data_IF_066994870101
#
_entry.id   IF_066994870101
#
_cell.length_a   1.000
_cell.length_b   1.000
_cell.length_c   1.000
_cell.angle_alpha   90.00
_cell.angle_beta   90.00
_cell.angle_gamma   90.00
#
_symmetry.space_group_name_H-M   'P 1'
#
loop_
_entity.id
_entity.type
_entity.pdbx_description
1 polymer ?
#
# COMPACT_ATOMS: atom_id res chain seq x y z
N UNK A 1 11.33 -21.03 -2.56
CA UNK A 1 11.15 -19.66 -2.27
C UNK A 1 9.87 -18.97 -2.35
N UNK A 2 8.40 -18.93 -1.83
CA UNK A 2 7.72 -18.27 -2.26
C UNK A 2 7.65 -16.87 -2.81
N UNK A 3 7.50 -16.19 -3.92
CA UNK A 3 7.54 -14.89 -4.07
C UNK A 3 6.53 -14.38 -3.57
N UNK A 4 6.56 -13.16 -2.55
CA UNK A 4 5.53 -12.59 -2.60
C UNK A 4 5.52 -11.16 -3.53
N UNK A 5 4.43 -11.28 -4.26
CA UNK A 5 4.13 -10.61 -5.52
C UNK A 5 3.19 -8.90 -5.39
N UNK A 6 3.43 -7.64 -5.32
CA UNK A 6 2.11 -6.84 -5.50
C UNK A 6 1.50 -6.99 -6.52
N UNK A 7 0.07 -6.93 -6.94
CA UNK A 7 -0.25 -7.01 -7.99
C UNK A 7 -1.42 -5.26 -8.23
N UNK A 8 -0.74 -4.93 -9.18
CA UNK A 8 -1.28 -3.63 -9.93
C UNK A 8 -2.64 -4.09 -11.41
N UNK A 9 -3.61 -3.31 -10.93
CA UNK A 9 -4.76 -3.49 -11.26
C UNK A 9 -5.15 -2.16 -11.32
N UNK A 10 -6.06 -2.10 -12.00
CA UNK A 10 -7.22 -0.90 -12.55
C UNK A 10 -8.62 -1.09 -11.96
N UNK A 11 -8.87 -0.47 -10.51
CA UNK A 11 -10.41 -0.73 -10.01
C UNK A 11 -11.47 0.09 -10.84
N UNK A 12 -12.38 -0.02 -9.80
CA UNK A 12 -13.88 -0.04 -11.07
C UNK A 12 -13.86 1.57 -11.33
N UNK A 13 -13.42 2.32 -10.28
CA UNK A 13 -13.36 4.13 -10.82
C UNK A 13 -12.41 4.68 -11.90
N UNK A 14 -11.49 3.36 -12.46
CA UNK A 14 -10.58 3.72 -13.09
C UNK A 14 -9.55 4.08 -12.45
N UNK A 15 -9.18 3.62 -11.55
CA UNK A 15 -7.88 4.20 -10.39
C UNK A 15 -7.19 3.48 -10.90
N UNK A 16 -5.50 3.65 -11.25
CA UNK A 16 -4.76 2.65 -10.61
C UNK A 16 -4.22 2.10 -9.33
N UNK A 17 -4.28 0.99 -8.95
CA UNK A 17 -4.20 -0.08 -7.53
C UNK A 17 -3.51 -0.39 -7.44
N UNK A 18 -2.52 -0.63 -6.02
CA UNK A 18 -1.75 -1.57 -6.35
C UNK A 18 -2.50 -2.81 -4.90
N UNK A 19 -2.45 -4.45 -4.61
CA UNK A 19 -3.09 -5.08 -4.16
C UNK A 19 -1.67 -5.48 -3.26
N UNK A 20 -1.54 -5.19 -2.24
CA UNK A 20 -0.45 -5.26 -1.66
C UNK A 20 -0.67 -6.62 -0.45
N UNK A 21 -0.12 -7.52 -0.58
CA UNK A 21 0.09 -9.13 0.51
C UNK A 21 -0.08 -8.42 1.39
N UNK A 22 -0.82 -9.52 2.64
CA UNK A 22 -0.34 -9.16 3.90
C UNK A 22 0.08 -10.36 4.74
N UNK A 23 0.63 -10.43 5.96
CA UNK A 23 1.70 -11.23 6.53
C UNK A 23 2.84 -11.80 5.53
N UNK A 24 3.29 -12.67 6.00
CA UNK A 24 4.55 -13.68 5.56
C UNK A 24 4.48 -14.23 3.90
N UNK A 25 3.13 -14.51 3.70
CA UNK A 25 2.65 -15.23 2.22
C UNK A 25 1.54 -14.50 1.89
N UNK A 26 1.28 -13.81 2.25
CA UNK A 26 -0.15 -13.12 1.65
C UNK A 26 -1.29 -13.72 2.63
N UNK A 27 -0.94 -14.20 3.67
CA UNK A 27 -1.94 -15.48 4.53
C UNK A 27 -2.96 -14.60 5.34
N UNK A 28 -2.52 -13.15 5.39
CA UNK A 28 -3.53 -12.21 6.07
C UNK A 28 -4.55 -11.47 5.16
N UNK A 29 -4.29 -11.87 4.11
CA UNK A 29 -5.39 -11.37 2.76
C UNK A 29 -4.22 -9.74 2.38
N UNK A 30 -5.43 -8.78 1.65
CA UNK A 30 -4.63 -8.27 1.09
C UNK A 30 -5.22 -6.29 1.47
N UNK A 31 -3.98 -5.92 1.28
CA UNK A 31 -4.53 -4.32 1.35
C UNK A 31 -4.65 -3.48 -0.12
N UNK A 32 -5.48 -2.97 -0.30
CA UNK A 32 -5.48 -2.28 -1.44
C UNK A 32 -4.55 -0.89 -1.12
N UNK A 33 -4.00 0.33 -2.04
CA UNK A 33 -3.36 1.35 -2.34
C UNK A 33 -3.99 2.00 -3.34
N UNK A 34 -3.69 3.41 -3.82
CA UNK A 34 -2.80 4.37 -4.77
C UNK A 34 -1.82 3.39 -5.45
N UNK A 35 -1.33 3.30 -6.61
CA UNK A 35 -0.42 3.57 -7.07
C UNK A 35 0.83 4.07 -6.72
N UNK A 36 0.67 5.79 -6.78
CA UNK A 36 1.28 6.96 -6.74
C UNK A 36 1.80 6.82 -5.03
N UNK A 37 0.47 5.98 -4.25
CA UNK A 37 0.76 6.59 -2.77
C UNK A 37 1.54 5.15 -2.34
N UNK A 38 1.75 4.11 -2.78
CA UNK A 38 2.76 3.13 -2.59
C UNK A 38 4.24 3.15 -3.44
N UNK A 39 4.12 4.06 -4.46
CA UNK A 39 5.46 4.45 -4.65
C UNK A 39 5.97 5.43 -4.17
N UNK A 40 4.90 6.49 -3.34
CA UNK A 40 5.50 7.25 -2.11
C UNK A 40 5.93 7.03 -0.94
N UNK A 41 5.43 5.79 -0.55
CA UNK A 41 5.94 5.17 0.43
C UNK A 41 7.02 4.06 0.30
N UNK A 42 7.19 3.76 -0.98
CA UNK A 42 8.69 2.84 -1.29
C UNK A 42 9.71 4.11 -1.60
N UNK A 43 9.78 5.28 -1.99
CA UNK A 43 10.58 6.53 -1.88
C UNK A 43 11.24 6.94 -0.54
N UNK A 44 9.90 6.62 0.33
CA UNK A 44 9.86 7.07 1.81
C UNK A 44 11.28 5.98 2.78
N UNK A 45 11.62 4.92 2.25
CA UNK A 45 11.82 3.66 2.61
C UNK A 45 11.23 2.54 3.24
N UNK A 46 9.73 2.98 3.78
CA UNK A 46 8.72 1.73 3.82
C UNK A 46 9.01 0.33 3.54
N UNK A 47 8.82 -0.45 4.27
CA UNK A 47 9.09 -1.76 4.06
C UNK A 47 7.87 -2.07 2.82
N UNK A 48 7.78 -2.97 2.02
CA UNK A 48 6.84 -3.79 1.57
C UNK A 48 6.31 -4.52 2.00
N UNK A 49 6.83 -5.36 3.12
CA UNK A 49 6.45 -6.22 3.65
C UNK A 49 5.59 -5.91 5.10
N UNK A 50 4.05 -5.33 4.28
CA UNK A 50 3.31 -5.47 5.65
C UNK A 50 2.22 -6.69 6.15
N UNK A 51 2.29 -6.15 6.99
CA UNK A 51 1.19 -7.05 7.92
C UNK A 51 -0.18 -6.77 8.56
N UNK A 52 -0.54 -7.82 8.88
CA UNK A 52 -2.09 -6.93 9.49
C UNK A 52 -2.12 -7.37 10.68
N UNK A 53 -2.28 -6.40 11.56
CA UNK A 53 -2.88 -6.03 12.91
C UNK A 53 -3.41 -7.27 13.73
N UNK A 54 -3.76 -8.47 14.84
CA UNK A 54 -4.43 -9.39 14.87
C UNK A 54 -5.96 -9.10 15.67
N UNK A 55 -5.43 -8.19 16.12
CA UNK A 55 -6.35 -7.60 17.47
C UNK A 55 -7.01 -6.43 16.53
N UNK A 56 -6.31 -5.40 15.87
CA UNK A 56 -7.05 -4.38 15.46
C UNK A 56 -6.95 -4.12 13.74
N UNK A 57 -6.47 -4.96 13.57
CA UNK A 57 -6.92 -5.20 11.64
C UNK A 57 -5.93 -4.24 10.90
N UNK A 58 -5.32 -3.28 11.50
CA UNK A 58 -4.34 -1.70 10.96
C UNK A 58 -3.33 -2.79 10.06
N UNK A 59 -2.70 -2.50 9.25
CA UNK A 59 -1.74 -2.71 8.48
C UNK A 59 -0.73 -2.01 8.92
N UNK A 60 0.53 -2.74 9.22
CA UNK A 60 1.84 -2.24 9.63
C UNK A 60 3.08 -2.79 8.68
N UNK A 61 3.81 -1.99 8.81
CA UNK A 61 5.19 -2.16 7.82
C UNK A 61 6.52 -2.13 8.77
N UNK A 62 7.14 -3.28 8.59
CA UNK A 62 8.12 -3.37 9.77
C UNK A 62 9.46 -2.46 9.62
N UNK A 63 10.18 -2.04 10.87
CA UNK A 63 10.83 -1.30 10.96
C UNK A 63 12.12 -1.37 12.01
N UNK A 64 13.03 -1.12 11.64
CA UNK A 64 13.85 -1.51 13.20
C UNK A 64 14.63 -0.39 13.82
N UNK A 65 13.98 0.81 13.37
CA UNK A 65 14.13 2.11 13.53
C UNK A 65 13.34 2.48 14.80
N UNK A 66 11.74 1.91 15.15
CA UNK A 66 10.87 1.73 15.94
C UNK A 66 11.12 1.15 17.55
N UNK A 67 10.91 1.35 18.27
CA UNK A 67 10.49 0.65 19.59
C UNK A 67 9.72 -0.40 19.95
N UNK A 68 8.46 -0.83 18.90
CA UNK A 68 7.69 -1.56 18.51
C UNK A 68 8.08 -2.53 17.45
N UNK A 69 9.22 -2.04 16.93
CA UNK A 69 9.72 -2.78 15.14
C UNK A 69 8.66 -2.42 14.58
N UNK A 70 7.36 -1.80 14.01
CA UNK A 70 6.86 -1.65 13.06
C UNK A 70 6.22 -0.18 13.30
N UNK A 71 5.36 0.42 12.04
CA UNK A 71 5.13 1.28 11.91
C UNK A 71 3.69 1.34 11.12
N UNK A 72 2.35 2.25 11.35
CA UNK A 72 1.30 2.22 10.95
C UNK A 72 1.58 2.67 9.41
N UNK A 73 1.22 2.03 8.43
CA UNK A 73 1.26 2.39 7.02
C UNK A 73 0.57 3.39 6.40
N UNK A 74 -0.91 3.41 7.27
CA UNK A 74 -2.06 4.78 6.99
C UNK A 74 -1.16 5.99 7.59
N UNK A 75 -0.57 6.13 8.97
CA UNK A 75 -0.47 6.97 9.42
C UNK A 75 0.90 8.02 8.74
N UNK A 76 2.27 7.14 8.27
CA UNK A 76 2.63 7.34 7.35
C UNK A 76 2.60 8.06 5.87
N UNK A 77 1.79 7.33 5.66
CA UNK A 77 1.03 7.71 3.76
C UNK A 77 0.32 9.62 4.51
N UNK A 78 -0.56 9.85 5.51
CA UNK A 78 -1.01 11.01 5.84
C UNK A 78 0.23 11.49 6.71
N UNK A 79 1.53 11.49 7.11
CA UNK A 79 2.02 12.02 7.43
C UNK A 79 1.54 12.69 8.81
N UNK A 80 0.72 11.57 9.64
CA UNK A 80 0.55 11.78 11.07
C UNK A 80 1.19 12.39 12.15
N UNK A 81 1.62 13.28 13.07
CA UNK A 81 1.98 13.81 14.14
C UNK A 81 1.58 13.05 15.12
N UNK A 82 1.78 13.42 16.37
CA UNK A 82 1.76 13.28 17.71
C UNK A 82 0.16 13.30 18.19
N UNK A 83 -0.29 12.82 18.71
CA UNK A 83 -2.19 13.51 18.83
C UNK A 83 -2.83 12.87 17.69
N UNK A 84 -2.38 13.40 17.09
CA UNK A 84 -3.29 13.05 15.39
C UNK A 84 -3.93 10.99 15.35
N UNK A 85 -4.91 10.98 15.07
CA UNK A 85 -5.10 9.26 14.87
C UNK A 85 -5.70 9.61 12.67
N UNK A 86 -6.28 8.20 12.83
CA UNK A 86 -7.01 7.77 11.53
C UNK A 86 -8.30 7.09 11.90
N UNK A 87 -9.27 7.60 11.37
CA UNK A 87 -10.34 6.55 10.81
C UNK A 87 -10.72 6.57 9.10
N UNK A 88 -11.15 4.86 9.33
CA UNK A 88 -11.42 4.34 8.00
C UNK A 88 -12.65 4.85 7.97
N UNK A 89 -13.05 5.34 6.78
CA UNK A 89 -14.63 6.08 6.67
C UNK A 89 -15.66 4.53 6.08
N UNK A 90 -14.76 3.54 5.20
CA UNK A 90 -15.69 2.26 4.99
C UNK A 90 -15.49 1.00 6.53
N UNK A 91 -14.75 1.51 7.18
CA UNK A 91 -14.54 0.78 8.12
C UNK A 91 -13.44 -0.47 8.22
N UNK A 92 -13.06 -0.56 6.85
CA UNK A 92 -11.81 -1.33 6.77
C UNK A 92 -10.50 -0.94 6.83
N UNK A 93 -9.71 -1.43 7.59
CA UNK A 93 -8.27 -0.87 7.77
C UNK A 93 -7.46 -1.31 6.84
N UNK A 94 -7.46 -2.43 5.56
CA UNK A 94 -6.85 -3.32 4.64
C UNK A 94 -7.03 -2.10 3.59
N UNK A 95 -8.24 -1.14 3.57
CA UNK A 95 -8.52 0.13 2.25
C UNK A 95 -7.62 1.24 2.84
N UNK A 96 -6.60 1.22 2.18
CA UNK A 96 -5.78 2.33 2.34
C UNK A 96 -5.72 3.56 1.42
N UNK A 97 -6.38 3.48 0.52
CA UNK A 97 -7.08 4.38 -0.56
C UNK A 97 -7.42 5.83 0.27
N UNK A 98 -6.74 6.97 -0.36
CA UNK A 98 -7.00 8.08 0.60
C UNK A 98 -8.39 8.77 0.76
N UNK A 99 -9.42 8.71 -0.16
CA UNK A 99 -10.48 8.96 -0.04
C UNK A 99 -11.49 8.22 0.79
N UNK A 100 -10.83 6.99 1.45
CA UNK A 100 -11.15 6.14 2.40
C UNK A 100 -10.42 6.50 4.09
N UNK A 101 -9.67 7.65 4.08
CA UNK A 101 -8.64 7.94 5.42
C UNK A 101 -9.02 9.12 5.78
N UNK A 102 -9.32 9.61 6.95
CA UNK A 102 -10.09 10.16 7.38
C UNK A 102 -8.91 11.01 8.60
N UNK A 103 -8.39 11.89 8.83
CA UNK A 103 -8.29 12.53 10.20
C UNK A 103 -8.41 12.93 11.26
N UNK A 104 -8.49 12.08 12.19
CA UNK A 104 -8.48 12.61 13.21
C UNK A 104 -7.74 13.32 14.31
N UNK A 105 -8.37 14.95 14.49
CA UNK A 105 -7.27 15.37 15.79
C UNK A 105 -6.79 14.91 16.83
N UNK A 106 -8.12 14.29 17.45
CA UNK A 106 -7.53 14.04 18.77
C UNK A 106 -7.43 12.13 18.99
N UNK A 107 -6.33 12.22 19.37
CA UNK A 107 -6.22 10.78 19.71
C UNK A 107 -4.46 10.74 20.62
N UNK A 108 -4.12 9.54 20.82
CA UNK A 108 -3.32 8.94 22.55
C UNK A 108 -1.68 8.48 21.23
N UNK A 109 -1.59 9.10 19.94
CA UNK A 109 0.02 8.82 19.43
C UNK A 109 0.76 9.76 19.83
N UNK A 110 1.48 8.84 20.46
CA UNK A 110 3.08 9.54 20.98
C UNK A 110 4.06 10.07 20.21
N UNK A 111 4.10 9.49 18.93
CA UNK A 111 4.98 9.76 17.77
C UNK A 111 4.47 9.70 16.24
N UNK A 112 5.11 10.13 15.45
CA UNK A 112 4.97 10.33 14.03
C UNK A 112 5.96 9.39 13.31
N UNK A 113 5.09 8.72 12.52
CA UNK A 113 5.55 7.14 12.56
C UNK A 113 6.88 7.09 11.23
N UNK A 114 6.52 8.22 10.22
CA UNK A 114 6.84 8.83 9.28
C UNK A 114 9.04 9.47 9.73
N UNK A 115 9.02 9.40 11.40
CA UNK A 115 10.67 9.87 11.70
C UNK A 115 11.40 8.27 11.84
N UNK A 116 10.37 7.55 11.54
CA UNK A 116 11.21 5.67 11.94
C UNK A 116 11.81 5.37 10.69
N UNK A 117 11.50 5.95 9.33
CA UNK A 117 11.98 5.53 8.31
C UNK A 117 13.14 5.68 8.03
N UNK A 118 13.93 4.71 7.53
CA UNK A 118 15.18 4.83 6.56
C UNK A 118 15.05 4.56 5.42
N UNK A 119 15.76 5.87 4.61
CA UNK A 119 15.94 6.01 3.34
C UNK A 119 16.50 5.05 2.62
N UNK A 120 15.70 4.48 1.68
CA UNK A 120 15.81 3.38 0.57
C UNK A 120 17.62 3.31 0.26
N UNK A 121 17.99 3.87 0.57
CA UNK A 121 19.50 3.79 -0.44
C UNK A 121 20.49 3.39 1.17
N UNK A 122 19.71 3.76 2.02
CA UNK A 122 20.85 3.69 3.75
C UNK A 122 20.74 2.42 4.38
N UNK A 123 19.39 1.42 3.70
CA UNK A 123 18.57 0.54 3.74
C UNK A 123 19.03 -0.69 3.27
N UNK A 124 19.66 -1.46 4.75
CA UNK A 124 20.58 -2.82 4.08
C UNK A 124 18.75 -3.98 3.68
N UNK A 125 19.53 -4.74 2.43
CA UNK A 125 18.17 -5.45 1.61
C UNK A 125 17.88 -6.29 2.87
N UNK A 126 16.73 -6.54 3.04
CA UNK A 126 16.24 -7.30 3.95
C UNK A 126 15.18 -8.40 3.06
N UNK A 127 15.79 -9.62 3.12
CA UNK A 127 15.41 -10.99 2.39
C UNK A 127 15.31 -10.64 0.80
N UNK A 128 14.24 -11.48 0.01
CA UNK A 128 14.69 -10.90 -1.45
C UNK A 128 13.68 -10.27 -1.87
N UNK A 129 13.79 -9.42 -3.05
CA UNK A 129 12.45 -8.41 -3.59
C UNK A 129 11.39 -8.72 -3.69
N UNK A 130 10.68 -7.48 -3.54
CA UNK A 130 9.08 -7.96 -3.61
C UNK A 130 8.43 -7.60 -5.68
N UNK A 131 8.01 -8.60 -5.68
CA UNK A 131 8.01 -8.71 -7.27
C UNK A 131 6.41 -7.46 -7.84
N UNK A 132 6.61 -7.22 -8.58
CA UNK A 132 5.62 -6.26 -9.26
C UNK A 132 5.12 -6.90 -10.09
N UNK A 133 3.55 -7.38 -9.99
CA UNK A 133 3.02 -7.93 -11.46
C UNK A 133 1.97 -6.91 -11.61
N UNK A 134 1.86 -6.68 -12.98
CA UNK A 134 1.09 -5.97 -13.91
C UNK A 134 -0.29 -6.28 -14.38
N UNK A 135 -1.43 -6.50 -13.82
CA UNK A 135 -2.22 -7.54 -14.53
C UNK A 135 -2.99 -6.48 -15.65
N UNK A 136 -2.83 -6.00 -16.27
CA UNK A 136 -3.13 -5.45 -17.57
C UNK A 136 -4.15 -6.39 -18.21
N UNK A 137 -5.44 -5.39 -17.66
CA UNK A 137 -6.69 -6.37 -18.38
C UNK A 137 -6.29 -6.78 -19.99
N UNK A 138 -6.67 -8.28 -20.22
CA UNK A 138 -6.45 -8.26 -21.87
C UNK A 138 -8.07 -8.23 -22.42
N UNK A 139 -8.34 -6.90 -22.67
CA UNK A 139 -9.20 -6.39 -23.92
C UNK A 139 -8.52 -6.86 -24.92
N UNK A 140 -8.81 -8.06 -26.24
CA UNK A 140 -8.43 -8.47 -27.24
C UNK A 140 -9.26 -6.48 -27.90
N UNK A 141 -8.45 -6.09 -28.48
CA UNK A 141 -8.74 -5.19 -29.15
C UNK A 141 -9.16 -6.04 -30.49
N UNK A 142 -10.09 -5.90 -30.78
CA UNK A 142 -11.03 -6.61 -31.57
C UNK A 142 -10.25 -5.91 -33.21
N UNK A 143 -9.66 -6.50 -33.89
CA UNK A 143 -9.44 -6.64 -35.10
C UNK A 143 -10.94 -6.71 -35.91
N UNK A 144 -11.57 -5.73 -36.11
CA UNK A 144 -12.49 -5.66 -37.43
C UNK A 144 -13.07 -4.35 -38.06
N UNK A 145 -11.61 -4.24 -38.95
CA UNK A 145 -11.58 -4.44 -40.15
C UNK A 145 -11.89 -3.37 -41.14
N UNK A 146 -11.28 -2.80 -41.98
CA UNK A 146 -11.11 -1.83 -43.47
C UNK A 146 -12.64 -2.00 -43.79
N UNK A 147 -13.35 -0.86 -44.03
CA UNK A 147 -13.38 -0.39 -45.30
C UNK A 147 -15.00 0.41 -45.50
N UNK A 148 -14.81 1.60 -45.65
CA UNK A 148 -15.75 2.46 -46.56
C UNK A 148 -15.12 3.89 -46.88
N UNK A 149 -14.14 4.08 -48.32
CA UNK A 149 -14.31 5.05 -49.08
C UNK A 149 -14.93 4.82 -50.13
N UNK A 150 -15.82 5.48 -50.61
CA UNK A 150 -16.31 5.57 -52.40
C UNK A 150 -15.51 7.00 -52.45
N UNK A 151 -15.69 6.92 -54.16
CA UNK A 151 -14.69 7.23 -54.79
C UNK A 151 -14.94 9.09 -54.76
#
# INVERSE_FOLDING_TARGET
MTNRAITHIVDEDSNPVALVPLGRKGEKGTAIILDEDLALLESLGLSMRWNRHTRTGIVVAPTSASSGGSVQVARVLLDLGPGQNIRYRNGDPTDLRRDNLEIKPEGNAIRRDRDYLTPKEKRKAWGPPVEHVFAFGSKPIFSSLLAALPR
#
